data_IF_066775116429
#
_entry.id   IF_066775116429
#
_cell.length_a   1.000
_cell.length_b   1.000
_cell.length_c   1.000
_cell.angle_alpha   90.00
_cell.angle_beta   90.00
_cell.angle_gamma   90.00
#
_symmetry.space_group_name_H-M   'P 1'
#
loop_
_entity.id
_entity.type
_entity.pdbx_description
1 polymer ?
#
# COMPACT_ATOMS: atom_id res chain seq x y z
N UNK A 1 16.09 22.62 7.25
CA UNK A 1 15.04 22.97 6.19
C UNK A 1 14.55 21.66 6.26
N UNK A 2 14.98 20.41 5.61
CA UNK A 2 14.26 18.95 5.41
C UNK A 2 13.54 18.83 6.96
N UNK A 3 13.49 18.75 8.13
CA UNK A 3 12.88 17.97 9.28
C UNK A 3 11.65 19.09 9.51
N UNK A 4 11.76 20.40 9.21
CA UNK A 4 10.58 21.45 9.44
C UNK A 4 9.77 21.14 7.85
N UNK A 5 9.98 20.76 6.98
CA UNK A 5 9.19 20.57 5.57
C UNK A 5 8.36 19.00 6.13
N UNK A 6 9.08 18.36 6.32
CA UNK A 6 8.77 17.24 6.85
C UNK A 6 7.22 16.98 7.68
N UNK A 7 8.03 18.03 8.70
CA UNK A 7 6.79 18.02 10.47
C UNK A 7 5.66 18.53 9.29
N UNK A 8 5.97 19.32 9.10
CA UNK A 8 4.64 20.18 8.36
C UNK A 8 3.85 19.39 7.15
N UNK A 9 4.08 18.86 6.42
CA UNK A 9 4.02 17.68 5.86
C UNK A 9 2.92 16.87 6.24
N UNK A 10 3.66 16.37 7.53
CA UNK A 10 2.73 15.16 8.35
C UNK A 10 1.64 15.80 8.88
N UNK A 11 1.50 17.41 9.37
CA UNK A 11 0.46 18.32 9.69
C UNK A 11 -0.65 18.35 8.80
N UNK A 12 -0.50 18.61 7.55
CA UNK A 12 -1.03 19.23 6.52
C UNK A 12 -2.13 18.04 6.35
N UNK A 13 -1.24 16.80 5.80
CA UNK A 13 -1.76 15.26 5.73
C UNK A 13 -2.58 15.05 6.97
N UNK A 14 -2.41 15.22 8.49
CA UNK A 14 -3.64 15.19 9.00
C UNK A 14 -4.41 16.12 9.28
N UNK A 15 -4.07 17.26 9.03
CA UNK A 15 -5.38 17.77 8.88
C UNK A 15 -6.57 17.69 7.48
N UNK A 16 -6.01 16.93 6.74
CA UNK A 16 -6.66 16.63 5.66
C UNK A 16 -7.53 15.03 5.84
N UNK A 17 -7.14 14.81 7.15
CA UNK A 17 -8.18 13.80 7.70
C UNK A 17 -8.68 14.18 8.57
N UNK A 18 -9.25 15.20 9.16
CA UNK A 18 -9.84 16.29 10.01
C UNK A 18 -9.38 15.67 11.51
N UNK A 19 -7.93 15.58 11.95
CA UNK A 19 -7.28 14.80 12.82
C UNK A 19 -6.41 16.45 13.70
N UNK A 20 -6.49 17.39 13.18
CA UNK A 20 -5.60 18.39 13.94
C UNK A 20 -5.98 20.12 13.32
N UNK A 21 -6.29 21.05 13.66
CA UNK A 21 -6.26 22.10 13.17
C UNK A 21 -4.71 23.00 13.23
N UNK A 22 -4.33 23.11 12.02
CA UNK A 22 -2.98 23.73 11.52
C UNK A 22 -3.18 24.79 10.29
N UNK A 23 -2.87 25.73 10.89
CA UNK A 23 -3.27 27.01 9.40
C UNK A 23 -1.94 26.30 8.36
N UNK A 24 -2.40 25.47 7.74
CA UNK A 24 -1.59 24.95 6.19
C UNK A 24 -1.54 26.04 5.60
N UNK A 25 -2.54 27.26 5.05
CA UNK A 25 -2.83 27.89 3.73
C UNK A 25 -1.26 28.57 4.34
N UNK A 26 -1.34 29.74 5.30
CA UNK A 26 -0.14 30.65 5.47
C UNK A 26 1.46 30.20 5.39
N UNK A 27 1.21 28.46 6.27
CA UNK A 27 2.34 28.05 5.65
C UNK A 27 3.17 27.91 4.39
N UNK A 28 2.07 26.86 3.07
CA UNK A 28 1.87 26.27 2.32
C UNK A 28 2.27 27.47 1.22
N UNK A 29 1.64 28.74 1.52
CA UNK A 29 2.28 30.06 0.40
C UNK A 29 3.25 30.67 1.14
N UNK A 30 3.75 30.31 2.11
CA UNK A 30 5.54 30.63 2.14
C UNK A 30 6.34 29.79 2.09
N UNK A 31 6.02 29.09 1.33
CA UNK A 31 6.91 27.48 0.63
C UNK A 31 7.57 28.53 -0.59
N UNK A 32 8.72 28.27 -0.74
CA UNK A 32 9.78 28.93 -1.76
C UNK A 32 9.30 27.16 -3.17
N UNK A 33 9.33 27.90 -4.64
CA UNK A 33 9.54 26.84 -5.30
C UNK A 33 9.72 25.86 -5.35
N UNK A 34 11.33 25.75 -4.83
CA UNK A 34 12.03 24.30 -4.51
C UNK A 34 11.40 23.70 -3.28
N UNK A 35 10.85 24.55 -2.34
CA UNK A 35 10.80 23.54 -1.36
C UNK A 35 8.80 23.52 -1.65
N UNK A 36 8.17 23.94 -2.26
CA UNK A 36 6.57 22.97 -2.68
C UNK A 36 7.15 21.96 -3.46
N UNK A 37 8.09 22.02 -3.85
CA UNK A 37 8.17 20.82 -5.25
C UNK A 37 8.61 19.86 -4.16
N UNK A 38 9.79 20.13 -3.45
CA UNK A 38 10.22 18.54 -2.28
C UNK A 38 9.36 18.35 -1.56
N UNK A 39 8.40 19.54 -0.75
CA UNK A 39 7.16 19.08 -0.28
C UNK A 39 6.10 17.86 -1.36
N UNK A 40 5.70 18.20 -2.61
CA UNK A 40 4.98 17.56 -3.22
C UNK A 40 5.66 15.83 -3.69
N UNK A 41 7.13 15.64 -3.64
CA UNK A 41 7.96 14.97 -3.79
C UNK A 41 7.62 13.95 -2.34
N UNK A 42 7.87 14.76 -1.63
CA UNK A 42 7.65 13.83 0.07
C UNK A 42 6.39 12.97 -0.08
N UNK A 43 4.98 13.73 -0.33
CA UNK A 43 4.01 13.20 -0.24
C UNK A 43 3.41 11.96 -1.32
N UNK A 44 4.17 12.34 -2.54
CA UNK A 44 4.27 11.21 -3.21
C UNK A 44 4.86 9.52 -2.87
N UNK A 45 6.20 9.91 -2.59
CA UNK A 45 7.12 9.18 -1.47
C UNK A 45 6.51 8.10 -0.91
N UNK A 46 5.43 8.96 -0.15
CA UNK A 46 4.81 8.52 0.71
C UNK A 46 3.67 8.01 0.58
N UNK A 47 2.97 8.13 -0.89
CA UNK A 47 1.65 7.82 -1.36
C UNK A 47 0.57 8.62 -0.79
N UNK A 48 0.56 9.65 -0.45
CA UNK A 48 -0.78 10.10 -0.14
C UNK A 48 -0.78 11.29 -1.56
N UNK A 49 -0.09 12.26 -2.27
CA UNK A 49 0.08 12.83 -3.10
C UNK A 49 -1.52 12.93 -3.69
N UNK A 50 -2.31 12.33 -4.07
CA UNK A 50 -2.83 12.34 -4.59
C UNK A 50 -4.52 13.04 -3.71
N UNK A 51 -4.40 11.85 -2.66
CA UNK A 51 -5.64 12.55 -2.02
C UNK A 51 -5.24 14.61 -1.17
N UNK A 52 -4.10 14.23 -0.34
CA UNK A 52 -3.21 15.26 -0.01
C UNK A 52 -3.90 16.69 -1.06
N UNK A 53 -3.30 16.69 -2.45
CA UNK A 53 -3.43 17.62 -3.43
C UNK A 53 -5.00 17.75 -3.63
N UNK A 54 -5.83 16.89 -3.61
CA UNK A 54 -7.13 17.16 -3.91
C UNK A 54 -7.40 18.21 -2.66
N UNK A 55 -7.33 17.89 -1.25
CA UNK A 55 -7.82 18.24 -0.20
C UNK A 55 -7.57 19.78 0.00
N UNK A 56 -6.19 20.01 -0.73
CA UNK A 56 -5.35 21.00 -0.60
C UNK A 56 -6.10 22.37 -1.68
N UNK A 57 -6.42 21.86 -3.15
CA UNK A 57 -7.24 22.34 -4.10
C UNK A 57 -8.42 22.98 -3.55
N UNK A 58 -9.46 21.77 -3.02
CA UNK A 58 -10.62 22.48 -2.40
C UNK A 58 -10.91 23.15 -1.12
N UNK A 59 -9.55 23.40 -0.33
CA UNK A 59 -9.80 23.79 0.65
C UNK A 59 -9.07 25.03 1.12
N UNK A 60 -8.13 25.34 0.04
CA UNK A 60 -7.23 26.68 0.47
C UNK A 60 -7.80 28.08 -0.82
N UNK A 61 -8.43 28.97 -0.01
CA UNK A 61 -8.78 29.41 -1.28
C UNK A 61 -8.27 30.51 -2.25
N UNK A 62 -7.15 30.95 -1.09
CA UNK A 62 -6.16 31.25 -2.15
C UNK A 62 -4.98 31.03 -2.14
N UNK A 63 -4.27 29.91 -3.19
CA UNK A 63 -3.00 29.79 -3.52
C UNK A 63 -2.34 30.41 -4.21
N UNK A 64 -1.30 30.70 -4.60
CA UNK A 64 -0.43 31.03 -5.80
C UNK A 64 -0.84 30.67 -7.53
N UNK A 65 -0.95 31.42 -8.09
CA UNK A 65 -1.36 30.82 -9.36
C UNK A 65 -0.31 29.30 -10.05
N UNK A 66 0.83 29.84 -9.70
CA UNK A 66 1.76 28.59 -9.80
C UNK A 66 1.08 27.04 -9.51
N UNK A 67 1.31 27.12 -7.67
CA UNK A 67 1.21 26.09 -6.95
C UNK A 67 -0.55 25.40 -7.60
N UNK A 68 -1.59 26.36 -7.56
CA UNK A 68 -2.75 25.93 -8.24
C UNK A 68 -3.16 25.03 -9.72
N UNK A 69 -1.99 25.82 -10.26
CA UNK A 69 -1.17 24.53 -11.58
C UNK A 69 -0.93 23.78 -11.54
N UNK A 70 -0.04 23.54 -10.57
CA UNK A 70 0.71 21.98 -10.23
C UNK A 70 -0.10 21.12 -9.40
N UNK A 71 -1.18 21.77 -8.75
CA UNK A 71 -1.58 20.68 -8.41
C UNK A 71 -3.21 20.17 -9.08
N UNK A 72 -3.84 21.19 -10.16
CA UNK A 72 -4.65 20.69 -10.70
C UNK A 72 -3.34 19.82 -12.18
N UNK A 73 -2.42 19.53 -12.27
CA UNK A 73 -1.67 19.08 -13.08
C UNK A 73 -1.14 17.20 -12.25
N UNK A 74 -1.30 17.38 -11.03
CA UNK A 74 -1.20 16.15 -10.68
C UNK A 74 -2.58 15.23 -10.44
N UNK A 75 -3.17 16.34 -10.26
CA UNK A 75 -4.79 15.79 -9.87
C UNK A 75 -5.18 15.37 -11.42
N UNK A 76 -5.47 16.03 -12.65
CA UNK A 76 -5.59 15.64 -13.73
C UNK A 76 -4.93 14.37 -14.09
N UNK A 77 -3.17 14.03 -13.98
CA UNK A 77 -2.88 12.84 -13.78
C UNK A 77 -3.28 11.66 -12.57
N UNK A 78 -3.44 11.64 -12.05
CA UNK A 78 -4.15 11.16 -10.73
C UNK A 78 -5.16 10.63 -11.13
N UNK A 79 -6.28 11.23 -11.49
CA UNK A 79 -7.62 10.94 -12.02
C UNK A 79 -7.57 9.84 -13.33
N UNK A 80 -6.66 10.12 -14.06
CA UNK A 80 -6.47 9.14 -15.22
C UNK A 80 -5.90 7.85 -14.55
N UNK A 81 -5.24 7.82 -13.74
CA UNK A 81 -4.81 6.42 -12.93
C UNK A 81 -5.62 5.80 -12.01
N UNK A 82 -6.71 7.00 -11.35
CA UNK A 82 -7.77 6.04 -10.71
C UNK A 82 -8.81 5.23 -11.79
N UNK A 83 -8.76 6.18 -12.82
CA UNK A 83 -9.65 5.33 -14.15
C UNK A 83 -9.27 4.58 -14.42
N UNK A 84 -7.73 4.26 -14.59
CA UNK A 84 -7.31 2.47 -14.94
C UNK A 84 -7.82 1.80 -13.77
N UNK A 85 -8.01 2.17 -12.81
CA UNK A 85 -8.14 1.18 -11.75
C UNK A 85 -9.73 0.90 -11.91
N UNK A 86 -10.47 2.10 -11.84
CA UNK A 86 -11.70 1.56 -12.24
C UNK A 86 -11.79 0.58 -13.42
N UNK A 87 -11.77 0.81 -14.80
CA UNK A 87 -11.35 -0.21 -16.16
C UNK A 87 -11.14 -0.82 -15.62
N UNK A 88 -9.77 -1.72 -14.74
CA UNK A 88 -9.10 -2.83 -14.23
C UNK A 88 -10.29 -3.71 -13.72
N UNK A 89 -10.94 -2.84 -12.87
CA UNK A 89 -12.18 -3.66 -11.88
C UNK A 89 -13.43 -4.40 -12.99
N UNK A 90 -13.67 -3.27 -13.32
CA UNK A 90 -14.99 -3.22 -14.48
C UNK A 90 -14.42 -4.27 -15.44
N UNK A 91 -13.04 -4.34 -15.69
CA UNK A 91 -12.54 -5.88 -16.45
C UNK A 91 -12.64 -6.88 -15.51
N UNK A 92 -12.41 -7.19 -14.95
CA UNK A 92 -12.05 -8.02 -14.18
C UNK A 92 -13.59 -8.93 -13.75
N UNK A 93 -14.58 -8.42 -13.39
CA UNK A 93 -15.78 -8.33 -13.22
C UNK A 93 -16.85 -8.64 -14.38
N UNK A 94 -16.55 -7.83 -15.53
CA UNK A 94 -16.96 -8.53 -16.96
C UNK A 94 -16.14 -9.94 -17.04
N UNK A 95 -14.78 -10.15 -16.97
CA UNK A 95 -14.22 -11.43 -17.44
C UNK A 95 -14.36 -12.70 -16.10
N UNK A 96 -14.35 -12.55 -15.13
CA UNK A 96 -14.01 -13.19 -14.10
C UNK A 96 -15.32 -13.60 -13.63
N UNK A 97 -15.88 -12.73 -12.64
CA UNK A 97 -17.00 -12.95 -12.19
C UNK A 97 -18.28 -13.30 -12.75
N UNK A 98 -18.18 -12.63 -13.76
CA UNK A 98 -19.29 -12.54 -14.87
C UNK A 98 -18.98 -13.82 -15.83
N UNK A 99 -18.04 -14.68 -15.75
CA UNK A 99 -17.77 -15.54 -16.18
C UNK A 99 -18.02 -17.09 -15.49
N UNK A 100 -18.43 -16.80 -13.81
CA UNK A 100 -18.20 -17.94 -13.17
C UNK A 100 -17.01 -18.05 -12.06
N UNK A 101 -16.03 -17.28 -12.13
CA UNK A 101 -14.48 -17.08 -11.26
C UNK A 101 -14.32 -16.00 -10.20
N UNK A 102 -14.91 -16.27 -9.06
CA UNK A 102 -15.09 -15.61 -8.06
C UNK A 102 -13.83 -14.39 -7.44
N UNK A 103 -13.39 -13.62 -7.13
CA UNK A 103 -11.99 -13.13 -6.87
C UNK A 103 -12.84 -11.98 -5.40
N UNK A 104 -11.14 -11.73 -4.53
CA UNK A 104 -11.39 -11.07 -3.60
C UNK A 104 -10.25 -9.19 -4.14
N UNK A 105 -10.47 -8.11 -4.09
CA UNK A 105 -9.66 -7.69 -4.26
C UNK A 105 -8.54 -7.35 -3.30
N UNK A 106 -7.52 -7.48 -3.06
CA UNK A 106 -6.50 -7.79 -1.71
C UNK A 106 -5.28 -6.26 -1.31
N UNK A 107 -5.27 -6.45 0.12
CA UNK A 107 -4.13 -5.35 0.11
C UNK A 107 -4.49 -4.35 -0.75
N UNK A 108 -5.37 -3.47 -1.53
CA UNK A 108 -5.59 -2.29 -2.07
C UNK A 108 -6.34 -1.35 -1.44
N UNK A 109 -7.36 -1.82 -0.27
CA UNK A 109 -8.35 -1.08 0.50
C UNK A 109 -7.41 -0.25 1.36
N UNK A 110 -7.41 1.25 1.39
CA UNK A 110 -6.76 2.09 2.12
C UNK A 110 -7.42 3.41 3.05
N UNK A 111 -8.66 2.97 2.83
CA UNK A 111 -9.57 3.91 3.78
C UNK A 111 -9.44 5.73 2.89
N UNK A 112 -8.77 5.77 2.08
CA UNK A 112 -8.50 6.81 1.14
C UNK A 112 -8.18 6.33 -0.26
N UNK A 113 -8.57 7.65 -1.13
CA UNK A 113 -8.23 7.53 -2.49
C UNK A 113 -6.57 7.86 -2.72
N UNK A 114 -6.31 6.87 -3.38
CA UNK A 114 -4.61 6.78 -3.88
C UNK A 114 -4.56 6.24 -5.65
N UNK A 115 -3.29 6.66 -5.91
CA UNK A 115 -2.93 6.16 -7.05
C UNK A 115 -1.89 4.75 -6.96
N UNK A 116 -2.56 3.91 -7.50
CA UNK A 116 -2.01 2.17 -7.21
C UNK A 116 -1.49 2.00 -8.61
N UNK A 117 -0.58 0.98 -8.83
CA UNK A 117 0.09 0.61 -10.16
C UNK A 117 -0.08 -0.70 -10.64
N UNK A 118 -0.70 -0.96 -9.51
CA UNK A 118 -1.33 -2.47 -9.61
C UNK A 118 -2.85 -2.94 -8.40
N UNK A 119 -3.24 -3.98 -9.54
CA UNK A 119 -4.49 -4.64 -8.91
C UNK A 119 -3.97 -6.33 -7.81
N UNK A 120 -3.90 -6.51 -6.73
CA UNK A 120 -4.06 -7.67 -6.14
C UNK A 120 -5.31 -8.79 -6.67
N UNK A 121 -5.33 -9.67 -6.58
CA UNK A 121 -6.67 -10.22 -6.91
C UNK A 121 -6.24 -11.43 -6.64
N UNK A 122 -6.86 -11.76 -5.17
CA UNK A 122 -7.11 -13.07 -5.07
C UNK A 122 -8.49 -13.96 -5.72
N UNK A 123 -7.82 -15.54 -6.10
CA UNK A 123 -9.28 -16.52 -7.00
C UNK A 123 -8.93 -17.64 -6.00
N UNK A 124 -9.49 -18.74 -5.86
CA UNK A 124 -9.58 -19.89 -5.30
C UNK A 124 -8.64 -20.60 -5.64
N UNK A 125 -8.00 -21.77 -5.29
CA UNK A 125 -6.91 -22.72 -5.70
C UNK A 125 -7.41 -23.20 -6.93
N UNK A 126 -8.37 -23.69 -7.02
CA UNK A 126 -8.87 -24.47 -8.27
C UNK A 126 -9.22 -23.43 -9.20
N UNK A 127 -9.86 -22.29 -9.16
CA UNK A 127 -10.43 -21.39 -9.91
C UNK A 127 -9.07 -20.44 -10.96
N UNK A 128 -7.69 -21.07 -10.37
CA UNK A 128 -6.57 -20.25 -10.73
C UNK A 128 -5.85 -20.57 -12.09
N UNK A 129 -6.56 -21.53 -11.85
CA UNK A 129 -5.67 -21.78 -13.94
C UNK A 129 -7.11 -21.45 -15.01
N UNK A 130 -8.22 -21.45 -14.99
CA UNK A 130 -9.48 -21.02 -14.89
C UNK A 130 -9.32 -19.28 -15.17
N UNK A 131 -9.03 -18.73 -14.29
CA UNK A 131 -8.41 -17.70 -13.91
C UNK A 131 -7.88 -16.89 -15.52
N UNK A 132 -6.80 -17.48 -15.03
CA UNK A 132 -5.55 -17.24 -16.13
C UNK A 132 -5.67 -17.23 -17.95
N UNK A 133 -6.84 -18.48 -17.97
CA UNK A 133 -7.20 -18.76 -19.05
C UNK A 133 -8.74 -17.87 -20.02
N UNK A 134 -9.78 -17.27 -18.59
CA UNK A 134 -10.11 -16.35 -18.94
C UNK A 134 -9.47 -15.12 -19.15
N UNK A 135 -8.52 -14.43 -18.75
CA UNK A 135 -8.05 -13.39 -18.76
C UNK A 135 -7.43 -13.24 -20.18
N UNK A 136 -6.39 -14.50 -20.50
CA UNK A 136 -5.77 -14.57 -21.73
C UNK A 136 -6.90 -14.23 -22.94
N UNK A 137 -8.02 -15.36 -22.97
CA UNK A 137 -8.95 -15.09 -23.51
C UNK A 137 -9.68 -13.36 -23.77
N UNK A 138 -9.60 -13.11 -22.51
CA UNK A 138 -9.66 -11.42 -22.65
C UNK A 138 -8.66 -10.48 -22.82
N UNK A 139 -7.83 -10.86 -23.74
CA UNK A 139 -6.26 -10.38 -24.29
C UNK A 139 -5.04 -10.08 -23.20
N UNK A 140 -5.62 -10.43 -21.98
CA UNK A 140 -4.32 -10.19 -21.07
C UNK A 140 -3.13 -11.34 -21.29
N UNK A 141 -1.33 -10.06 -21.72
CA UNK A 141 -0.74 -11.14 -21.22
C UNK A 141 -0.05 -11.74 -19.89
N UNK A 142 -0.01 -12.71 -19.95
CA UNK A 142 -0.17 -13.63 -18.45
C UNK A 142 1.82 -13.87 -18.38
N UNK A 143 2.22 -13.41 -17.42
CA UNK A 143 3.64 -13.66 -17.16
C UNK A 143 3.56 -14.16 -15.74
N UNK A 144 4.63 -15.23 -15.70
CA UNK A 144 5.64 -15.81 -14.68
C UNK A 144 6.19 -15.15 -13.56
N UNK A 145 5.41 -15.29 -11.91
CA UNK A 145 6.49 -13.91 -10.94
C UNK A 145 7.71 -14.70 -11.41
N UNK A 146 8.85 -13.49 -10.64
CA UNK A 146 9.94 -14.22 -10.69
C UNK A 146 10.13 -15.29 -9.08
N UNK A 147 10.78 -16.54 -9.01
CA UNK A 147 11.08 -17.52 -8.38
C UNK A 147 10.02 -18.61 -7.78
N UNK A 148 9.90 -18.92 -6.91
CA UNK A 148 8.99 -19.97 -6.22
C UNK A 148 7.56 -19.13 -6.41
N UNK A 149 7.14 -17.76 -5.76
CA UNK A 149 6.12 -16.78 -6.18
C UNK A 149 5.23 -17.09 -7.35
N UNK A 150 6.02 -17.78 -8.10
CA UNK A 150 5.48 -18.05 -9.91
C UNK A 150 4.79 -19.32 -9.75
N UNK A 151 5.05 -20.00 -9.03
CA UNK A 151 3.64 -20.58 -8.43
C UNK A 151 2.30 -20.29 -7.89
N UNK A 152 2.41 -19.61 -7.76
CA UNK A 152 1.16 -18.82 -6.58
C UNK A 152 0.87 -17.61 -7.06
N UNK A 153 1.78 -16.62 -7.71
CA UNK A 153 0.94 -15.71 -8.25
C UNK A 153 1.60 -15.55 -9.98
N UNK A 154 0.56 -14.49 -10.74
CA UNK A 154 0.55 -14.39 -12.12
C UNK A 154 0.35 -13.32 -12.33
N UNK A 155 1.26 -12.24 -13.01
CA UNK A 155 1.44 -10.85 -13.53
C UNK A 155 0.34 -10.91 -14.74
N UNK A 156 -0.32 -10.15 -14.85
CA UNK A 156 -1.53 -10.05 -15.96
C UNK A 156 -1.52 -8.72 -16.42
N UNK A 157 -1.44 -8.46 -17.63
CA UNK A 157 -1.26 -7.30 -18.04
C UNK A 157 -1.77 -6.70 -19.96
N UNK A 158 -2.71 -6.11 -19.41
CA UNK A 158 -3.24 -5.85 -20.55
C UNK A 158 -3.48 -4.05 -20.81
N UNK A 159 -3.33 -3.36 -21.96
CA UNK A 159 -3.02 -2.12 -22.39
C UNK A 159 -4.12 -1.77 -22.01
N UNK A 160 -4.16 -0.13 -21.56
CA UNK A 160 -5.18 0.84 -20.54
C UNK A 160 -5.26 0.50 -19.42
N UNK A 161 -4.77 -0.50 -19.23
CA UNK A 161 -5.22 -1.28 -17.87
C UNK A 161 -3.56 -1.34 -16.41
N UNK A 162 -4.32 -1.04 -15.47
CA UNK A 162 -3.78 -1.16 -14.01
C UNK A 162 -3.13 -2.99 -14.47
N UNK A 163 -1.65 -3.42 -13.84
CA UNK A 163 -0.88 -4.17 -14.01
C UNK A 163 -1.79 -5.42 -12.69
N UNK A 164 -2.53 -6.20 -13.10
CA UNK A 164 -3.30 -7.62 -12.38
C UNK A 164 -2.40 -8.60 -11.59
N UNK A 165 -2.15 -8.53 -10.41
CA UNK A 165 -1.20 -9.86 -9.91
C UNK A 165 -2.36 -10.50 -9.52
N UNK A 166 -2.23 -11.41 -10.16
CA UNK A 166 -3.48 -12.54 -9.83
C UNK A 166 -2.67 -13.68 -8.84
N UNK A 167 -3.36 -14.02 -7.67
CA UNK A 167 -3.20 -14.81 -6.75
C UNK A 167 -3.72 -16.21 -6.22
N UNK A 168 -3.35 -17.43 -6.30
CA UNK A 168 -4.26 -18.33 -5.40
C UNK A 168 -3.90 -18.65 -3.73
N UNK A 169 -2.91 -18.13 -3.65
CA UNK A 169 -2.41 -18.53 -2.04
C UNK A 169 -1.17 -17.15 -2.18
N UNK A 170 -1.55 -16.41 -0.64
CA UNK A 170 -0.19 -15.48 -0.45
C UNK A 170 0.98 -16.17 0.53
N UNK A 171 2.06 -16.23 -0.65
CA UNK A 171 3.19 -17.41 -0.48
C UNK A 171 4.53 -16.30 -0.56
N UNK A 172 4.87 -16.10 0.88
CA UNK A 172 6.47 -15.20 0.64
C UNK A 172 7.40 -16.21 1.22
N UNK A 173 8.65 -16.24 0.70
CA UNK A 173 10.03 -17.18 0.49
C UNK A 173 10.08 -18.40 0.87
N UNK A 174 8.82 -19.29 0.67
CA UNK A 174 8.35 -20.46 1.34
C UNK A 174 7.18 -20.82 2.62
N UNK A 175 6.73 -19.35 2.70
CA UNK A 175 5.64 -19.16 4.20
C UNK A 175 4.66 -18.74 3.63
N UNK A 176 3.50 -19.51 4.56
CA UNK A 176 2.27 -18.99 4.61
C UNK A 176 2.02 -18.20 6.06
N UNK A 177 1.61 -17.38 5.96
CA UNK A 177 1.23 -16.20 7.42
C UNK A 177 0.22 -16.65 7.34
N UNK A 178 -1.19 -17.24 6.81
CA UNK A 178 -2.20 -16.38 7.04
C UNK A 178 -3.02 -17.78 6.38
N UNK A 179 -4.49 -18.22 6.51
CA UNK A 179 -5.52 -19.25 6.16
C UNK A 179 -5.78 -18.78 5.14
N UNK A 180 -6.15 -19.04 4.36
CA UNK A 180 -7.23 -18.75 2.98
C UNK A 180 -8.04 -18.48 3.32
N UNK A 181 -8.84 -19.47 3.51
CA UNK A 181 -10.47 -20.15 4.40
C UNK A 181 -10.43 -18.63 5.55
N UNK A 182 -9.37 -18.17 6.04
CA UNK A 182 -10.00 -16.97 6.95
C UNK A 182 -9.48 -15.63 5.84
N UNK A 183 -9.06 -15.50 4.55
CA UNK A 183 -9.37 -14.64 4.07
C UNK A 183 -10.31 -14.45 2.98
N UNK A 184 -10.81 -15.77 3.10
CA UNK A 184 -12.11 -15.42 2.29
C UNK A 184 -13.30 -15.47 3.54
N UNK A 185 -13.12 -15.23 4.51
CA UNK A 185 -14.11 -15.38 5.45
C UNK A 185 -14.65 -13.77 5.22
N UNK A 186 -16.11 -14.02 5.47
CA UNK A 186 -17.04 -12.84 5.28
C UNK A 186 -16.81 -11.50 4.67
N UNK A 187 -16.30 -11.96 3.29
CA UNK A 187 -16.04 -10.88 2.41
C UNK A 187 -17.01 -9.77 2.51
N UNK A 188 -16.54 -8.39 2.00
CA UNK A 188 -17.17 -7.29 2.28
C UNK A 188 -17.33 -5.96 1.12
N UNK A 189 -17.96 -6.23 0.40
CA UNK A 189 -18.24 -5.27 -0.76
C UNK A 189 -17.77 -4.11 0.21
N UNK A 190 -16.64 -3.17 -0.73
CA UNK A 190 -16.55 -2.01 -0.24
C UNK A 190 -15.82 -0.75 -1.59
N UNK A 191 -15.93 0.47 -1.51
CA UNK A 191 -15.95 1.23 -2.55
C UNK A 191 -14.19 1.57 -2.34
N UNK A 192 -13.35 1.78 -3.53
CA UNK A 192 -12.16 2.19 -3.54
C UNK A 192 -11.95 2.82 -4.45
N UNK A 193 -11.56 4.12 -5.00
CA UNK A 193 -11.25 5.15 -5.97
C UNK A 193 -12.88 5.53 -6.40
N UNK A 194 -14.05 5.53 -5.64
CA UNK A 194 -15.40 5.69 -6.20
C UNK A 194 -16.01 4.14 -6.91
N UNK A 195 -15.07 3.23 -7.26
CA UNK A 195 -15.78 1.45 -7.44
C UNK A 195 -15.88 0.75 -6.56
N UNK A 196 -16.86 0.26 -6.68
CA UNK A 196 -17.11 -1.10 -5.69
C UNK A 196 -16.74 -2.38 -6.16
N UNK A 197 -15.97 -3.14 -4.83
CA UNK A 197 -15.15 -4.00 -5.41
C UNK A 197 -15.63 -5.11 -4.26
N UNK A 198 -15.11 -6.72 -4.06
CA UNK A 198 -14.97 -7.72 -2.97
C UNK A 198 -13.77 -7.53 -2.53
N UNK A 199 -13.82 -7.18 -1.06
CA UNK A 199 -12.38 -7.12 -0.52
C UNK A 199 -12.43 -8.39 0.87
N UNK A 200 -11.54 -8.50 1.27
CA UNK A 200 -11.30 -9.28 2.45
C UNK A 200 -12.34 -8.59 3.95
N UNK A 201 -11.99 -9.25 4.92
CA UNK A 201 -12.80 -8.86 6.20
C UNK A 201 -11.81 -8.00 6.65
N UNK A 202 -12.01 -7.13 7.69
CA UNK A 202 -11.43 -5.98 8.01
C UNK A 202 -10.29 -6.72 8.71
N UNK A 203 -10.09 -7.64 9.61
CA UNK A 203 -9.04 -8.88 10.29
C UNK A 203 -8.21 -9.60 9.05
N UNK A 204 -8.15 -9.71 8.19
CA UNK A 204 -7.84 -10.54 6.84
C UNK A 204 -6.83 -9.37 6.32
N UNK A 205 -7.83 -7.95 6.01
CA UNK A 205 -6.72 -6.78 5.51
C UNK A 205 -5.86 -6.25 6.39
N UNK A 206 -6.10 -6.46 7.73
CA UNK A 206 -4.89 -5.75 8.85
C UNK A 206 -3.63 -6.86 8.75
N UNK A 207 -4.05 -8.01 8.60
CA UNK A 207 -3.17 -9.44 8.29
C UNK A 207 -2.25 -9.77 7.08
N UNK A 208 -2.73 -8.76 5.70
CA UNK A 208 -2.35 -9.14 4.53
C UNK A 208 -1.25 -7.22 4.87
N UNK A 209 -1.89 -6.59 5.32
CA UNK A 209 -1.13 -5.59 4.88
C UNK A 209 0.32 -5.32 6.43
N UNK A 210 -0.29 -6.14 7.75
CA UNK A 210 0.68 -6.33 8.07
C UNK A 210 1.72 -7.02 7.84
N UNK A 211 2.02 -8.41 6.91
CA UNK A 211 2.67 -9.23 6.32
C UNK A 211 3.53 -8.26 5.11
N UNK A 212 3.11 -7.29 4.34
CA UNK A 212 3.47 -6.81 3.80
C UNK A 212 4.27 -5.95 4.51
N UNK A 213 4.16 -4.90 5.29
CA UNK A 213 5.45 -4.43 5.85
C UNK A 213 5.78 -5.01 6.89
N UNK A 214 6.04 -6.45 7.43
CA UNK A 214 7.09 -6.90 7.89
C UNK A 214 7.29 -7.65 7.35
N UNK A 215 7.31 -8.19 6.14
CA UNK A 215 7.82 -8.91 5.29
C UNK A 215 8.79 -9.10 4.10
N UNK A 216 7.78 -7.73 3.36
CA UNK A 216 8.28 -7.30 2.09
C UNK A 216 8.88 -6.09 1.75
N UNK A 217 8.29 -4.94 2.95
CA UNK A 217 9.07 -3.71 2.60
C UNK A 217 9.85 -3.52 3.85
N UNK A 218 9.93 -3.84 5.46
CA UNK A 218 10.05 -3.10 6.31
C UNK A 218 10.62 -1.42 6.79
N UNK A 219 9.29 -0.86 5.86
CA UNK A 219 9.14 0.75 6.29
C UNK A 219 7.78 1.09 6.25
N UNK A 220 6.87 1.68 7.09
CA UNK A 220 5.54 2.02 6.29
C UNK A 220 6.11 3.65 6.31
N UNK A 221 5.05 3.63 5.03
CA UNK A 221 4.85 5.19 4.42
C UNK A 221 3.59 5.56 5.24
N UNK A 222 2.93 7.01 5.04
CA UNK A 222 2.23 8.05 5.42
C UNK A 222 1.05 7.11 5.58
N UNK A 223 0.71 6.29 4.13
CA UNK A 223 -0.54 5.71 3.55
C UNK A 223 -0.49 4.49 4.02
N UNK A 224 0.65 3.58 4.51
CA UNK A 224 0.43 2.40 5.69
C UNK A 224 0.05 2.31 7.02
N UNK A 225 0.37 3.58 7.57
CA UNK A 225 0.14 4.33 8.41
C UNK A 225 -1.44 4.05 8.97
N UNK A 226 -1.71 4.88 7.98
CA UNK A 226 -2.99 5.24 8.00
C UNK A 226 -4.57 4.04 7.90
N UNK A 227 -4.11 3.38 6.50
CA UNK A 227 -4.48 2.35 6.68
C UNK A 227 -4.45 1.25 7.79
N UNK A 228 -3.39 0.73 8.34
CA UNK A 228 -3.12 0.08 9.39
C UNK A 228 -4.22 0.60 10.79
N UNK A 229 -3.52 2.24 10.88
CA UNK A 229 -4.08 3.02 11.98
C UNK A 229 -5.91 2.69 11.91
N UNK A 230 -6.12 2.96 11.06
CA UNK A 230 -7.85 3.19 10.62
C UNK A 230 -8.52 1.70 10.73
N UNK A 231 -7.85 0.73 10.96
CA UNK A 231 -8.37 -0.77 10.83
C UNK A 231 -8.45 -1.06 12.40
N UNK A 232 -7.16 -0.82 12.91
CA UNK A 232 -7.06 -0.84 14.53
C UNK A 232 -7.78 0.10 15.70
N UNK A 233 -8.26 0.97 14.62
CA UNK A 233 -8.94 1.97 15.79
C UNK A 233 -10.45 1.82 15.39
N UNK A 234 -10.88 0.89 14.07
CA UNK A 234 -12.41 0.35 13.96
C UNK A 234 -12.88 -0.52 14.82
N UNK A 235 -14.10 -0.30 15.28
CA UNK A 235 -15.13 -1.15 16.46
C UNK A 235 -15.17 -2.03 15.90
N UNK A 236 -15.11 -2.55 14.80
CA UNK A 236 -15.76 -3.75 14.13
C UNK A 236 -14.81 -4.93 14.17
N UNK A 237 -13.39 -3.98 14.31
CA UNK A 237 -12.34 -5.21 14.33
C UNK A 237 -12.50 -6.27 15.61
N UNK A 238 -12.01 -7.48 15.06
CA UNK A 238 -12.33 -8.71 15.75
C UNK A 238 -10.59 -9.15 16.40
N UNK A 239 -9.87 -8.67 17.29
CA UNK A 239 -8.38 -8.75 17.31
C UNK A 239 -8.09 -10.13 17.65
N UNK A 240 -9.20 -10.65 18.67
CA UNK A 240 -9.06 -11.94 18.83
C UNK A 240 -8.45 -12.78 18.05
N UNK A 241 -9.31 -13.14 16.93
CA UNK A 241 -9.23 -14.01 15.59
C UNK A 241 -7.85 -13.98 14.96
N UNK A 242 -7.68 -12.25 14.87
CA UNK A 242 -6.44 -11.66 14.28
C UNK A 242 -4.98 -12.69 15.32
N UNK A 243 -5.90 -12.39 16.42
CA UNK A 243 -4.17 -13.00 17.29
C UNK A 243 -4.23 -14.35 16.98
N UNK A 244 -5.33 -15.32 16.91
CA UNK A 244 -5.45 -16.61 16.64
C UNK A 244 -4.46 -17.13 15.57
N UNK A 245 -4.64 -16.09 14.29
CA UNK A 245 -3.83 -16.66 12.89
C UNK A 245 -2.50 -16.01 13.34
N UNK A 246 -1.83 -15.26 13.95
CA UNK A 246 -0.68 -14.58 13.96
C UNK A 246 -0.03 -15.72 14.94
N UNK A 247 -1.13 -16.29 15.81
CA UNK A 247 -0.57 -17.28 16.69
C UNK A 247 0.01 -18.74 16.21
N UNK A 248 -1.00 -19.36 15.41
CA UNK A 248 -1.07 -20.27 14.44
C UNK A 248 0.09 -20.19 13.79
N UNK A 249 0.79 -19.39 12.99
CA UNK A 249 1.84 -18.99 12.23
C UNK A 249 2.86 -18.79 12.52
N UNK A 250 3.12 -18.79 13.88
CA UNK A 250 4.24 -18.40 14.78
C UNK A 250 4.85 -16.63 14.47
N UNK A 251 3.85 -16.27 14.71
CA UNK A 251 4.18 -14.64 14.02
C UNK A 251 3.65 -13.68 14.79
N UNK A 252 2.83 -13.90 16.22
CA UNK A 252 2.19 -13.15 16.85
C UNK A 252 3.43 -11.86 17.63
N UNK A 253 4.76 -12.12 18.20
CA UNK A 253 5.78 -11.00 18.55
C UNK A 253 6.00 -10.16 17.37
N UNK A 254 5.96 -10.67 16.21
CA UNK A 254 6.67 -9.99 15.03
C UNK A 254 5.46 -8.92 14.70
N UNK A 255 3.78 -9.36 14.65
CA UNK A 255 3.05 -8.24 14.45
C UNK A 255 2.51 -7.66 16.07
N UNK A 256 2.78 -7.71 17.15
CA UNK A 256 2.75 -6.79 18.17
C UNK A 256 3.78 -6.10 18.29
N UNK A 257 4.95 -6.43 17.81
CA UNK A 257 5.98 -5.19 17.24
C UNK A 257 5.67 -4.40 16.21
N UNK A 258 4.63 -4.46 15.25
CA UNK A 258 4.17 -3.70 13.58
C UNK A 258 3.25 -3.02 15.06
N UNK A 259 2.09 -3.31 15.48
CA UNK A 259 1.37 -2.48 16.26
C UNK A 259 2.10 -1.70 17.11
N UNK A 260 2.37 -2.14 18.50
CA UNK A 260 3.33 -1.06 18.96
C UNK A 260 4.26 0.01 17.93
N UNK A 261 4.76 -0.21 16.82
CA UNK A 261 5.27 0.36 16.28
C UNK A 261 4.17 1.71 15.35
N UNK A 262 3.32 1.47 14.85
CA UNK A 262 2.32 2.33 14.21
C UNK A 262 1.61 2.63 15.82
N UNK A 263 1.43 2.55 16.94
CA UNK A 263 1.00 3.13 18.49
C UNK A 263 1.68 4.22 18.60
N UNK A 264 3.69 3.68 18.01
CA UNK A 264 4.46 5.12 18.59
C UNK A 264 4.42 5.71 17.29
N UNK A 265 4.33 5.91 16.48
CA UNK A 265 4.11 6.92 14.70
C UNK A 265 3.13 8.12 15.15
N UNK A 266 3.76 9.07 15.65
CA UNK A 266 3.13 10.46 15.77
C UNK A 266 2.88 11.04 14.70
N UNK A 267 2.80 12.50 14.90
CA UNK A 267 2.67 13.75 14.01
C UNK A 267 3.96 14.57 13.52
N UNK A 268 5.13 14.01 14.53
CA UNK A 268 6.81 14.32 14.81
C UNK A 268 7.25 13.25 13.98
N UNK A 269 6.77 12.14 13.76
CA UNK A 269 7.35 11.08 13.40
C UNK A 269 8.30 11.27 11.72
N UNK A 270 9.32 11.00 11.63
CA UNK A 270 9.41 11.31 9.73
C UNK A 270 9.14 10.32 9.31
N UNK A 271 8.19 9.83 7.84
CA UNK A 271 8.01 9.04 7.63
C UNK A 271 8.90 9.23 5.58
N UNK A 272 8.88 7.76 4.81
CA UNK A 272 8.35 6.56 5.62
C UNK A 272 9.49 6.01 7.06
N UNK A 273 8.73 5.24 8.04
CA UNK A 273 9.22 5.01 9.40
C UNK A 273 9.64 3.53 8.88
N UNK A 274 11.46 3.42 8.90
CA UNK A 274 11.33 2.16 9.33
C UNK A 274 11.45 1.43 10.35
N UNK A 275 11.00 -0.07 10.27
CA UNK A 275 11.01 -0.82 11.20
C UNK A 275 12.23 -0.99 11.66
N UNK A 276 12.58 -0.89 13.28
CA UNK A 276 13.84 -1.21 13.85
C UNK A 276 15.12 -2.13 13.15
N UNK A 277 15.97 -2.08 13.26
CA UNK A 277 17.11 -2.82 13.05
C UNK A 277 16.86 -3.84 13.60
N UNK A 278 16.99 -3.73 15.33
CA UNK A 278 16.79 -4.87 16.49
C UNK A 278 15.32 -5.84 15.86
N UNK A 279 14.50 -5.23 15.91
CA UNK A 279 13.03 -5.49 15.07
C UNK A 279 13.44 -6.90 14.06
N UNK A 280 13.96 -5.90 13.48
CA UNK A 280 13.93 -6.91 12.03
C UNK A 280 14.98 -8.53 12.07
N UNK A 281 15.93 -7.96 13.04
CA UNK A 281 16.65 -8.76 13.10
C UNK A 281 15.93 -10.03 14.52
N UNK A 282 15.05 -9.78 15.13
CA UNK A 282 14.46 -10.41 15.71
C UNK A 282 13.14 -11.01 15.28
N UNK A 283 13.03 -10.75 13.87
CA UNK A 283 12.13 -11.27 13.28
C UNK A 283 12.72 -12.63 12.04
N UNK A 284 13.89 -12.41 11.87
CA UNK A 284 14.28 -13.07 10.82
C UNK A 284 15.63 -14.46 11.94
N UNK A 285 15.31 -13.90 13.11
CA UNK A 285 15.88 -14.75 14.14
C UNK A 285 14.69 -15.52 14.02
N UNK A 286 13.12 -15.31 14.33
CA UNK A 286 11.76 -15.96 14.37
C UNK A 286 11.78 -17.20 13.71
N UNK A 287 11.86 -16.81 11.94
CA UNK A 287 11.67 -17.12 10.59
C UNK A 287 13.17 -18.29 10.95
N UNK A 288 13.80 -17.70 11.12
CA UNK A 288 14.78 -18.96 11.53
C UNK A 288 14.76 -20.22 12.12
N UNK A 289 14.41 -19.94 13.63
CA UNK A 289 14.03 -20.90 14.80
C UNK A 289 12.86 -21.68 14.29
N UNK A 290 11.55 -21.12 13.59
CA UNK A 290 10.47 -21.46 13.15
C UNK A 290 10.80 -22.74 11.66
N UNK A 291 12.07 -22.30 11.21
CA UNK A 291 11.76 -22.99 9.85
C UNK A 291 13.15 -23.56 9.68
N UNK A 292 14.19 -23.69 10.18
CA UNK A 292 15.62 -24.10 10.34
C UNK A 292 16.18 -23.62 9.27
N UNK A 293 15.70 -22.34 9.03
CA UNK A 293 16.38 -21.62 7.39
C UNK A 293 16.56 -20.17 7.74
N UNK A 294 18.17 -19.74 7.52
CA UNK A 294 18.12 -18.37 7.67
C UNK A 294 17.58 -17.68 6.00
N UNK A 295 16.59 -16.59 6.54
CA UNK A 295 16.44 -15.68 5.09
C UNK A 295 17.28 -15.10 4.49
N UNK A 296 18.56 -15.55 3.65
CA UNK A 296 19.68 -14.91 3.84
C UNK A 296 19.17 -13.67 2.53
N UNK A 297 18.46 -13.56 2.03
CA UNK A 297 17.88 -12.96 1.07
C UNK A 297 17.34 -11.59 1.30
N UNK A 298 15.98 -12.19 2.67
CA UNK A 298 15.37 -10.90 3.01
C UNK A 298 16.35 -9.68 3.95
N UNK A 299 17.44 -10.74 4.68
CA UNK A 299 18.52 -10.21 5.08
C UNK A 299 19.33 -9.25 4.12
N UNK A 300 20.17 -9.20 2.95
CA UNK A 300 20.48 -8.64 2.04
C UNK A 300 19.77 -7.55 1.44
N UNK A 301 18.60 -8.21 1.15
CA UNK A 301 17.39 -7.20 1.05
C UNK A 301 17.06 -5.96 1.66
N UNK A 302 16.86 -6.25 3.14
CA UNK A 302 16.31 -5.27 4.01
C UNK A 302 17.26 -4.04 3.95
N UNK A 303 18.70 -4.68 4.41
CA UNK A 303 20.13 -3.76 4.01
C UNK A 303 20.33 -3.34 2.97
N UNK A 304 20.47 -3.96 1.59
CA UNK A 304 20.00 -3.14 0.38
C UNK A 304 18.70 -1.62 0.73
N UNK A 305 17.97 -1.73 1.11
CA UNK A 305 16.96 -1.19 0.99
C UNK A 305 17.05 0.27 2.01
N UNK A 306 17.51 -0.27 2.94
CA UNK A 306 18.05 0.92 4.09
C UNK A 306 19.45 1.52 3.23
N UNK A 307 20.52 1.11 3.36
CA UNK A 307 21.44 1.54 2.75
C UNK A 307 20.97 2.73 1.33
N UNK A 308 20.49 1.96 0.79
CA UNK A 308 19.90 3.22 -0.60
C UNK A 308 18.95 4.06 -0.61
N UNK A 309 18.11 3.65 0.54
CA UNK A 309 17.25 4.78 1.25
C UNK A 309 18.35 6.13 1.58
N UNK A 310 19.11 5.93 2.58
CA UNK A 310 19.98 7.35 2.86
C UNK A 310 21.24 7.43 1.97
N UNK A 311 21.73 6.44 0.97
CA UNK A 311 22.45 6.93 0.00
C UNK A 311 22.00 7.72 -0.94
N UNK A 312 20.61 7.38 -1.82
CA UNK A 312 20.10 7.66 -2.74
C UNK A 312 19.01 8.90 -2.28
N UNK A 313 19.22 9.95 -1.97
CA UNK A 313 17.88 11.11 -1.46
C UNK A 313 16.64 10.27 -1.08
N UNK A 314 16.30 9.32 -0.53
CA UNK A 314 15.35 9.12 0.19
C UNK A 314 14.25 8.53 -1.11
N UNK A 315 15.22 7.56 -2.00
CA UNK A 315 14.23 6.76 -2.94
C UNK A 315 13.80 5.45 -2.16
N UNK A 316 12.68 5.28 -1.96
CA UNK A 316 12.70 3.95 -1.77
C UNK A 316 12.40 3.08 -3.15
N UNK A 317 12.97 1.12 -2.57
CA UNK A 317 13.23 0.38 -3.81
C UNK A 317 12.04 0.21 -3.97
N UNK A 318 10.77 0.14 -3.70
CA UNK A 318 9.42 -0.71 -4.50
C UNK A 318 8.54 0.41 -5.07
N UNK A 319 8.84 1.86 -4.63
CA UNK A 319 8.58 2.81 -5.03
C UNK A 319 9.10 4.18 -6.04
N UNK A 320 8.54 4.06 -7.55
CA UNK A 320 9.20 5.59 -8.12
C UNK A 320 7.51 6.49 -8.06
N UNK A 321 8.21 7.76 -7.82
CA UNK A 321 7.05 8.93 -8.07
C UNK A 321 6.17 8.50 -9.43
N UNK A 322 4.83 8.15 -9.06
CA UNK A 322 4.22 8.13 -10.10
C UNK A 322 3.83 9.45 -10.83
N UNK A 323 3.82 10.15 -10.24
CA UNK A 323 3.80 11.98 -11.41
C UNK A 323 5.14 12.46 -11.47
N UNK A 324 5.07 13.15 -13.01
CA UNK A 324 6.73 13.53 -12.93
C UNK A 324 6.70 15.19 -12.57
N UNK A 325 7.61 15.50 -12.16
CA UNK A 325 7.85 16.70 -11.36
C UNK A 325 8.59 17.27 -11.80
N UNK A 326 9.42 17.10 -13.26
CA UNK A 326 10.15 17.82 -13.96
C UNK A 326 9.11 18.92 -14.85
N UNK A 327 8.10 18.98 -14.80
CA UNK A 327 7.07 19.81 -15.23
C UNK A 327 6.34 21.25 -14.25
N UNK A 328 7.07 20.78 -13.27
CA UNK A 328 6.69 21.91 -12.02
C UNK A 328 7.07 23.29 -11.81
#
# INVERSE_FOLDING_TARGET
MKESLVRNANKVFNSTLGQEDFDYSKWINSLSSEEWVAFLKYLSQNRVLYTTSRYLQEKLVELDSKKESDLKKILDAGALEIRKFTDTIDFLEKNLRGRGVNYLVVKTFKFLDYVTFDVDVLVHYEDFHNAQTLLREAGCKIFSHPRKQGLHQRNCRKEGLLNIDLHRKFYWQGLEHIDLDFVWRNPKDREINGTRCLCPSLEADLLLNAKQLMYERYYVTLLDYFAVKSILESKNLNLNIVREQVRKFGWEKTFNNLVSTIGKIGINTEMPAFISYTEVWRQLFEILINQGKLPLYDFAYYHFAFLRYFINNDRLPYYDHWFSFSSL
#
